data_IF_554086709582
#
_entry.id   IF_554086709582
#
_cell.length_a   1.000
_cell.length_b   1.000
_cell.length_c   1.000
_cell.angle_alpha   90.00
_cell.angle_beta   90.00
_cell.angle_gamma   90.00
#
_symmetry.space_group_name_H-M   'P 1'
#
loop_
_entity.id
_entity.type
_entity.pdbx_description
1 polymer ?
#
# COMPACT_ATOMS: atom_id res chain seq x y z
N UNK A 1 -20.00 -2.63 -0.72
CA UNK A 1 -19.31 -3.40 -1.92
C UNK A 1 -17.76 -3.30 -1.29
N UNK A 2 -17.28 -4.29 -2.04
CA UNK A 2 -15.59 -4.49 -1.61
C UNK A 2 -15.09 -4.18 -3.31
N UNK A 3 -14.07 -3.39 -2.82
CA UNK A 3 -12.81 -2.84 -4.05
C UNK A 3 -11.69 -3.83 -3.95
N UNK A 4 -11.13 -4.88 -4.77
CA UNK A 4 -10.19 -4.83 -4.76
C UNK A 4 -9.05 -5.61 -6.05
N UNK A 5 -9.15 -4.58 -6.67
CA UNK A 5 -8.52 -4.37 -8.29
C UNK A 5 -7.43 -3.77 -7.69
N UNK A 6 -6.69 -3.92 -8.77
CA UNK A 6 -5.00 -3.16 -8.99
C UNK A 6 -5.30 -1.65 -9.08
N UNK A 7 -4.23 -0.84 -8.07
CA UNK A 7 -4.56 0.58 -8.21
C UNK A 7 -4.56 1.11 -9.53
N UNK A 8 -4.50 0.80 -10.63
CA UNK A 8 -3.50 1.57 -12.05
C UNK A 8 -5.04 0.78 -12.23
N UNK A 9 -6.09 0.26 -12.44
CA UNK A 9 -7.16 -0.58 -13.06
C UNK A 9 -8.86 0.34 -12.07
N UNK A 10 -8.61 0.88 -11.08
CA UNK A 10 -9.30 0.92 -10.09
C UNK A 10 -10.56 2.36 -10.69
N UNK A 11 -9.79 3.17 -11.46
CA UNK A 11 -10.56 3.88 -12.10
C UNK A 11 -11.66 3.74 -13.20
N UNK A 12 -11.06 3.23 -14.02
CA UNK A 12 -11.39 2.22 -15.15
C UNK A 12 -12.69 1.29 -14.25
N UNK A 13 -12.39 0.21 -14.12
CA UNK A 13 -12.73 -0.90 -12.82
C UNK A 13 -14.64 0.06 -12.76
N UNK A 14 -14.25 1.00 -11.64
CA UNK A 14 -15.65 1.55 -10.95
C UNK A 14 -16.48 2.38 -11.75
N UNK A 15 -15.91 3.15 -13.25
CA UNK A 15 -16.32 3.61 -14.15
C UNK A 15 -17.59 2.34 -14.90
N UNK A 16 -16.89 1.09 -15.09
CA UNK A 16 -17.25 0.59 -16.12
C UNK A 16 -18.90 -0.37 -15.51
N UNK A 17 -18.79 0.04 -13.78
CA UNK A 17 -19.80 -0.69 -12.63
C UNK A 17 -20.55 0.54 -12.22
N UNK A 18 -20.65 1.28 -12.51
CA UNK A 18 -20.92 3.10 -12.03
C UNK A 18 -22.58 3.31 -11.95
N UNK A 19 -23.01 2.52 -13.26
CA UNK A 19 -24.54 2.38 -13.17
C UNK A 19 -25.75 1.56 -12.45
N UNK A 20 -24.44 -0.03 -12.07
CA UNK A 20 -25.16 -0.44 -10.92
C UNK A 20 -24.71 -0.61 -9.61
N UNK A 21 -24.34 0.31 -9.28
CA UNK A 21 -23.72 0.14 -8.04
C UNK A 21 -24.83 1.95 -6.90
N UNK A 22 -25.97 0.87 -6.49
CA UNK A 22 -26.60 2.05 -5.91
C UNK A 22 -25.71 3.14 -5.33
N UNK A 23 -26.56 4.27 -5.38
CA UNK A 23 -26.45 5.59 -4.48
C UNK A 23 -26.01 5.09 -3.08
N UNK A 24 -25.31 5.88 -2.61
CA UNK A 24 -24.94 5.50 -0.90
C UNK A 24 -24.20 4.08 -0.55
N UNK A 25 -24.36 3.34 -1.32
CA UNK A 25 -23.38 1.30 -0.79
C UNK A 25 -22.15 2.87 -0.61
N UNK A 26 -21.98 1.37 0.96
CA UNK A 26 -20.56 2.09 0.95
C UNK A 26 -19.39 1.18 0.36
N UNK A 27 -18.02 1.77 0.55
CA UNK A 27 -17.05 0.83 -0.36
C UNK A 27 -16.31 0.61 0.53
N UNK A 28 -15.51 -0.86 1.03
CA UNK A 28 -14.45 -1.47 1.46
C UNK A 28 -13.52 -1.66 0.62
N UNK A 29 -12.72 -0.54 0.60
CA UNK A 29 -11.27 -0.98 -0.10
C UNK A 29 -10.18 -1.68 0.64
N UNK A 30 -9.45 -2.63 -0.25
CA UNK A 30 -8.01 -3.39 0.01
C UNK A 30 -7.18 -2.95 -0.55
N UNK A 31 -7.12 -1.51 -1.48
CA UNK A 31 -6.21 -1.51 -2.42
C UNK A 31 -5.02 -0.28 -2.31
N UNK A 32 -3.80 -1.07 -2.23
CA UNK A 32 -3.04 -0.20 -1.80
C UNK A 32 -2.22 0.45 -3.02
N UNK A 33 -2.09 1.59 -3.03
CA UNK A 33 -1.35 2.65 -3.98
C UNK A 33 -1.78 3.77 -4.24
N UNK A 34 -1.43 4.66 -5.50
CA UNK A 34 -1.83 6.09 -5.09
C UNK A 34 -1.93 6.50 -7.10
N UNK A 35 -2.94 6.58 -7.20
CA UNK A 35 -3.17 6.91 -9.04
C UNK A 35 -2.30 7.65 -9.62
N UNK A 36 -1.77 7.09 -10.63
CA UNK A 36 -0.89 8.00 -12.00
C UNK A 36 -1.61 9.17 -12.23
N UNK A 37 -0.66 10.68 -12.51
CA UNK A 37 -1.21 11.33 -12.79
C UNK A 37 -1.97 12.68 -12.15
N UNK A 38 -3.00 11.87 -11.48
CA UNK A 38 -4.08 12.33 -10.81
C UNK A 38 -3.88 12.46 -9.00
N UNK A 39 -2.59 11.66 -8.50
CA UNK A 39 -2.20 11.57 -7.73
C UNK A 39 -3.64 11.27 -6.24
N UNK A 40 -4.34 10.56 -6.85
CA UNK A 40 -5.80 10.57 -5.79
C UNK A 40 -5.39 9.29 -4.89
N UNK A 41 -5.54 9.16 -3.68
CA UNK A 41 -5.87 7.97 -2.91
C UNK A 41 -7.06 7.07 -3.69
N UNK A 42 -7.10 5.75 -3.43
CA UNK A 42 -7.95 4.85 -3.67
C UNK A 42 -9.68 5.29 -2.97
N UNK A 43 -9.25 5.69 -2.00
CA UNK A 43 -11.18 6.39 -1.50
C UNK A 43 -11.48 7.86 -2.00
N UNK A 44 -10.15 8.41 -2.34
CA UNK A 44 -10.29 9.70 -3.31
C UNK A 44 -10.81 9.33 -4.79
N UNK A 45 -10.27 8.65 -5.15
CA UNK A 45 -10.92 7.64 -7.03
C UNK A 45 -12.41 6.75 -6.62
N UNK A 46 -12.47 6.41 -5.52
CA UNK A 46 -14.25 6.19 -5.45
C UNK A 46 -15.25 6.99 -5.34
N UNK A 47 -14.87 8.18 -4.91
CA UNK A 47 -15.65 9.41 -4.47
C UNK A 47 -16.24 9.75 -5.69
N UNK A 48 -14.77 10.16 -6.34
CA UNK A 48 -14.83 10.63 -7.63
C UNK A 48 -15.35 10.15 -8.75
N UNK A 49 -15.45 8.85 -8.70
CA UNK A 49 -16.21 7.89 -10.26
C UNK A 49 -17.64 7.65 -9.28
N UNK A 50 -17.64 7.51 -8.11
CA UNK A 50 -19.00 6.91 -7.73
C UNK A 50 -19.55 8.13 -6.99
N UNK A 51 -19.31 9.00 -7.04
CA UNK A 51 -20.24 10.23 -6.07
C UNK A 51 -19.76 9.71 -4.82
N UNK A 52 -20.11 10.85 -4.00
CA UNK A 52 -20.32 11.11 -2.65
C UNK A 52 -20.32 9.75 -1.65
N UNK A 53 -19.66 8.96 -1.05
CA UNK A 53 -20.08 7.81 -0.69
C UNK A 53 -19.12 7.35 1.05
N UNK A 54 -19.33 6.50 2.02
CA UNK A 54 -18.36 6.49 3.26
C UNK A 54 -17.83 5.30 2.25
N UNK A 55 -16.32 5.49 2.71
CA UNK A 55 -15.34 4.45 2.22
C UNK A 55 -14.63 4.07 3.70
N UNK A 56 -14.27 2.64 3.79
CA UNK A 56 -13.18 2.19 4.39
C UNK A 56 -12.50 1.38 4.20
N UNK A 57 -11.49 1.77 4.55
CA UNK A 57 -10.22 0.97 3.31
C UNK A 57 -9.48 0.07 5.01
N UNK A 58 -9.17 -1.19 4.15
CA UNK A 58 -8.53 -2.60 5.24
C UNK A 58 -6.51 -2.31 5.18
N UNK A 59 -6.35 -2.01 5.60
CA UNK A 59 -4.96 -2.17 6.07
C UNK A 59 -4.09 -2.66 7.00
N UNK A 60 -2.78 -3.19 6.80
CA UNK A 60 -2.27 -4.19 7.86
C UNK A 60 -1.64 -5.23 7.17
N UNK A 61 -0.75 -5.97 7.77
CA UNK A 61 -0.11 -7.69 7.24
C UNK A 61 -1.03 -8.14 6.85
N UNK A 62 -1.65 -8.76 5.87
CA UNK A 62 -2.36 -9.66 5.34
C UNK A 62 -2.24 -9.86 3.90
N UNK A 63 -1.31 -11.06 3.60
CA UNK A 63 -0.60 -11.61 2.66
C UNK A 63 -1.82 -13.05 2.38
N UNK A 64 -2.76 -12.41 1.14
CA UNK A 64 -3.53 -13.55 0.69
C UNK A 64 -3.66 -15.14 1.04
N UNK A 65 -2.58 -15.06 0.48
CA UNK A 65 -1.99 -16.95 0.44
C UNK A 65 -1.95 -17.43 1.83
N UNK A 66 -1.58 -16.61 2.91
CA UNK A 66 -1.99 -17.26 4.33
C UNK A 66 -3.87 -17.00 5.19
N UNK A 67 -3.97 -15.97 4.81
CA UNK A 67 -5.66 -15.82 5.03
C UNK A 67 -6.40 -16.93 4.28
N UNK A 68 -5.87 -17.09 2.76
CA UNK A 68 -6.62 -18.75 2.06
C UNK A 68 -6.24 -19.71 3.08
N UNK A 69 -5.30 -19.81 3.64
CA UNK A 69 -5.11 -21.31 4.33
C UNK A 69 -5.21 -20.95 6.13
N UNK A 70 -6.07 -19.78 6.11
CA UNK A 70 -6.86 -19.63 7.48
C UNK A 70 -5.32 -19.23 8.82
N UNK A 71 -4.48 -19.03 7.92
CA UNK A 71 -3.32 -18.55 8.86
C UNK A 71 -3.90 -17.10 10.01
N UNK A 72 -3.35 -16.60 11.02
CA UNK A 72 -3.92 -15.81 12.06
C UNK A 72 -3.52 -14.40 11.06
N UNK A 73 -4.34 -13.47 11.03
CA UNK A 73 -3.73 -11.89 10.46
C UNK A 73 -4.89 -10.68 11.21
N UNK A 74 -4.43 -9.70 11.27
CA UNK A 74 -4.56 -8.71 11.83
C UNK A 74 -4.65 -7.12 10.98
N UNK A 75 -5.53 -6.67 10.82
CA UNK A 75 -5.69 -5.16 10.55
C UNK A 75 -6.38 -4.36 10.48
N UNK A 76 -6.34 -3.49 10.35
CA UNK A 76 -7.10 -1.85 10.67
C UNK A 76 -8.42 -1.84 9.43
N UNK A 77 -9.56 -1.17 10.03
CA UNK A 77 -10.10 -0.70 9.56
C UNK A 77 -10.84 0.61 9.63
N UNK A 78 -10.13 1.65 8.39
CA UNK A 78 -10.17 2.52 8.73
C UNK A 78 -11.02 3.63 7.81
N UNK A 79 -11.79 5.03 8.39
CA UNK A 79 -12.72 5.31 7.85
C UNK A 79 -12.59 6.90 8.18
N UNK A 80 -13.26 7.62 8.11
CA UNK A 80 -13.72 8.83 8.21
C UNK A 80 -15.16 9.08 8.94
N UNK A 81 -15.59 8.21 8.64
CA UNK A 81 -16.85 7.77 9.48
C UNK A 81 -16.86 6.23 10.52
N UNK A 82 -16.53 6.59 11.79
CA UNK A 82 -16.45 5.43 12.57
C UNK A 82 -17.51 5.14 12.97
N UNK A 83 -18.75 5.07 12.54
CA UNK A 83 -19.66 4.20 12.85
C UNK A 83 -19.25 2.86 11.48
N UNK A 84 -19.22 3.49 10.40
CA UNK A 84 -18.94 2.44 9.07
C UNK A 84 -17.52 1.71 9.48
N UNK A 85 -16.68 2.23 9.92
CA UNK A 85 -15.34 1.62 10.58
C UNK A 85 -15.58 0.35 11.64
N UNK A 86 -16.54 0.65 12.50
CA UNK A 86 -17.19 -0.85 13.32
C UNK A 86 -18.03 -1.83 12.88
N UNK A 87 -18.83 -1.22 11.75
CA UNK A 87 -19.77 -2.28 11.41
C UNK A 87 -18.82 -3.09 9.91
N UNK A 88 -17.74 -2.78 9.64
CA UNK A 88 -16.86 -3.47 8.85
C UNK A 88 -15.93 -4.06 9.64
N UNK A 89 -15.65 -3.58 10.82
CA UNK A 89 -15.01 -4.47 11.93
C UNK A 89 -15.38 -5.80 12.42
N UNK A 90 -16.69 -5.34 12.63
CA UNK A 90 -18.01 -6.71 12.97
C UNK A 90 -18.15 -7.58 12.25
N UNK A 91 -17.91 -6.93 10.59
CA UNK A 91 -18.34 -7.67 9.61
C UNK A 91 -17.27 -8.93 9.16
N UNK A 92 -15.89 -8.38 8.95
CA UNK A 92 -15.38 -8.72 8.61
C UNK A 92 -14.30 -9.63 9.72
N UNK A 93 -14.42 -9.35 11.23
CA UNK A 93 -13.68 -9.95 12.09
C UNK A 93 -14.26 -11.40 12.17
N UNK A 94 -13.08 -12.44 12.39
CA UNK A 94 -13.62 -14.12 12.78
C UNK A 94 -12.40 -14.20 13.74
N UNK A 95 -12.16 -15.68 14.25
CA UNK A 95 -11.54 -16.40 15.00
C UNK A 95 -10.33 -16.28 14.52
N UNK A 96 -9.70 -15.83 13.28
CA UNK A 96 -8.53 -15.90 12.97
C UNK A 96 -8.02 -14.63 12.52
N UNK A 97 -9.09 -13.74 11.90
CA UNK A 97 -9.53 -12.65 11.48
C UNK A 97 -9.23 -11.30 12.48
N UNK A 98 -8.55 -10.90 13.00
CA UNK A 98 -8.62 -9.86 13.69
C UNK A 98 -8.99 -8.48 13.30
N UNK A 99 -9.53 -7.37 13.13
CA UNK A 99 -9.92 -6.11 12.54
C UNK A 99 -9.88 -5.23 14.15
N UNK A 100 -9.33 -4.08 13.56
CA UNK A 100 -9.18 -3.04 14.51
C UNK A 100 -9.65 -1.92 13.34
N UNK A 101 -10.25 -0.65 14.70
CA UNK A 101 -10.34 0.67 14.04
C UNK A 101 -10.01 1.58 14.07
N UNK A 102 -9.58 2.61 13.05
CA UNK A 102 -8.93 3.84 13.03
C UNK A 102 -9.61 4.96 12.54
N UNK A 103 -9.36 5.92 12.74
CA UNK A 103 -9.90 7.38 11.81
C UNK A 103 -9.15 7.75 11.13
N UNK A 104 -8.17 8.00 10.91
CA UNK A 104 -7.08 7.74 9.86
C UNK A 104 -7.13 7.61 8.64
N UNK A 105 -8.04 7.32 7.83
CA UNK A 105 -8.21 7.02 6.60
C UNK A 105 -6.84 7.14 5.47
N UNK A 106 -6.47 8.27 5.70
CA UNK A 106 -5.20 9.10 4.59
C UNK A 106 -3.90 8.26 4.97
N UNK A 107 -3.83 8.31 6.36
CA UNK A 107 -2.68 7.33 7.24
C UNK A 107 -2.58 6.24 6.66
N UNK A 108 -3.52 5.33 6.64
CA UNK A 108 -3.71 3.69 6.46
C UNK A 108 -3.56 3.37 5.08
N UNK A 109 -4.25 4.33 3.98
CA UNK A 109 -3.81 4.47 2.50
C UNK A 109 -2.12 4.84 2.23
N UNK A 110 -1.82 5.90 2.65
CA UNK A 110 -0.54 5.94 2.10
C UNK A 110 0.40 4.95 2.64
N UNK A 111 0.46 4.56 3.75
CA UNK A 111 1.78 3.59 4.68
C UNK A 111 1.10 2.51 3.84
N UNK A 112 -0.08 1.54 3.35
CA UNK A 112 -0.38 0.92 2.41
C UNK A 112 0.60 0.95 0.91
N UNK A 113 0.60 2.18 0.68
CA UNK A 113 1.12 2.53 -1.04
C UNK A 113 2.64 2.92 -0.43
N UNK A 114 2.98 3.63 0.52
CA UNK A 114 4.61 3.28 0.57
C UNK A 114 5.36 1.97 1.32
N UNK A 115 4.72 1.62 1.55
CA UNK A 115 5.78 0.00 1.88
C UNK A 115 5.39 -0.40 0.68
N UNK A 116 5.05 -0.94 -0.60
CA UNK A 116 5.50 -1.87 -1.41
C UNK A 116 6.66 -0.71 -2.02
N UNK A 117 6.81 0.24 -2.03
CA UNK A 117 8.65 1.01 -2.23
C UNK A 117 9.29 0.17 -1.21
N UNK A 118 9.34 0.43 0.22
CA UNK A 118 10.31 0.15 1.00
C UNK A 118 10.49 -1.26 0.68
N UNK A 119 9.40 -2.39 0.37
CA UNK A 119 10.13 -3.55 -0.27
C UNK A 119 10.07 -3.79 -1.54
N UNK A 120 10.58 -3.19 -2.68
CA UNK A 120 11.52 -3.26 -3.50
C UNK A 120 13.00 -2.72 -3.04
N UNK A 121 12.76 -1.73 -2.17
CA UNK A 121 14.32 -1.34 -1.75
C UNK A 121 14.66 -2.23 -0.95
N UNK A 122 14.11 -3.23 0.26
CA UNK A 122 14.56 -4.51 0.80
C UNK A 122 14.69 -5.57 0.03
N UNK A 123 13.81 -5.94 -0.90
CA UNK A 123 14.23 -6.68 -1.96
C UNK A 123 15.65 -6.79 -2.68
N UNK A 124 16.18 -5.41 -2.59
CA UNK A 124 17.45 -4.82 -3.80
C UNK A 124 18.94 -5.24 -2.48
N UNK A 125 18.57 -4.50 -1.31
CA UNK A 125 19.57 -5.20 -0.74
C UNK A 125 19.32 -6.57 -0.39
N UNK A 126 18.06 -7.64 -0.29
CA UNK A 126 18.51 -8.87 -0.66
C UNK A 126 19.37 -9.56 -1.86
N UNK A 127 18.95 -9.04 -2.86
CA UNK A 127 19.78 -9.18 -4.49
C UNK A 127 20.80 -9.22 -4.37
N UNK A 128 21.60 -7.64 -3.73
CA UNK A 128 22.71 -7.51 -3.48
C UNK A 128 23.74 -8.40 -2.33
N UNK A 129 22.70 -8.90 -1.32
CA UNK A 129 23.27 -9.47 -0.35
C UNK A 129 23.86 -8.86 0.62
N UNK A 130 23.67 -7.57 0.92
CA UNK A 130 23.09 -6.93 2.10
C UNK A 130 23.32 -7.18 3.56
N UNK A 131 22.30 -8.40 3.55
CA UNK A 131 22.19 -9.44 4.74
C UNK A 131 21.26 -8.59 5.73
N UNK A 132 21.12 -8.89 6.98
CA UNK A 132 19.94 -8.39 7.77
C UNK A 132 19.79 -7.23 8.93
N UNK A 133 21.22 -6.62 8.71
CA UNK A 133 21.38 -5.75 9.72
C UNK A 133 21.40 -4.23 8.70
N UNK A 134 21.53 -4.15 7.42
CA UNK A 134 21.47 -3.22 6.32
C UNK A 134 19.23 -3.18 5.99
N UNK A 135 19.25 -4.48 6.17
CA UNK A 135 17.72 -4.68 5.57
C UNK A 135 16.69 -3.74 6.68
N UNK A 136 17.34 -3.91 7.93
CA UNK A 136 16.98 -3.65 9.24
C UNK A 136 17.22 -1.94 9.44
N UNK A 137 18.45 -1.63 9.16
CA UNK A 137 18.36 -0.12 8.86
C UNK A 137 17.56 0.69 8.41
N UNK A 138 17.59 -0.25 6.79
CA UNK A 138 16.62 0.58 5.94
C UNK A 138 15.03 0.47 5.59
N UNK A 139 14.82 -0.20 6.26
CA UNK A 139 12.93 -0.38 6.93
C UNK A 139 13.18 0.43 8.16
N UNK A 140 13.94 0.54 9.49
CA UNK A 140 14.10 1.50 10.01
C UNK A 140 14.08 3.43 9.54
N UNK A 141 14.61 3.45 8.47
CA UNK A 141 14.61 4.47 7.89
C UNK A 141 13.56 4.87 7.05
N UNK A 142 13.17 3.96 6.50
CA UNK A 142 12.50 3.70 5.48
C UNK A 142 10.99 4.29 6.02
N UNK A 143 10.96 3.76 7.26
CA UNK A 143 9.43 3.97 7.98
C UNK A 143 9.40 5.69 8.29
N UNK A 144 10.88 6.07 8.88
CA UNK A 144 10.76 7.12 8.89
C UNK A 144 10.15 8.49 8.07
N UNK A 145 10.43 8.11 6.47
CA UNK A 145 10.99 8.67 5.45
C UNK A 145 8.83 8.36 4.60
N UNK A 146 8.21 7.32 5.09
CA UNK A 146 6.72 7.05 4.75
C UNK A 146 6.09 7.74 5.87
N UNK A 147 6.33 7.87 7.24
CA UNK A 147 5.95 9.00 8.20
C UNK A 147 6.24 10.53 7.81
N UNK A 148 7.40 10.56 7.44
CA UNK A 148 7.68 12.59 6.79
C UNK A 148 6.47 12.57 5.31
N UNK A 149 6.28 11.70 4.93
CA UNK A 149 5.60 11.91 3.61
C UNK A 149 4.08 12.00 4.01
N UNK A 150 3.54 11.03 5.12
CA UNK A 150 2.24 10.83 5.51
C UNK A 150 2.06 11.79 6.26
N UNK A 151 2.61 12.54 7.23
CA UNK A 151 2.03 13.93 7.77
C UNK A 151 2.31 14.94 6.99
N UNK A 152 3.15 15.19 6.02
CA UNK A 152 2.96 16.25 5.48
C UNK A 152 1.85 16.65 4.18
N UNK A 153 1.39 14.93 4.26
CA UNK A 153 -0.14 14.79 3.16
C UNK A 153 -1.52 15.06 3.91
N UNK A 154 -1.48 15.26 5.36
CA UNK A 154 -2.11 14.89 6.61
C UNK A 154 -2.98 14.03 7.09
N UNK A 155 -1.72 12.85 7.38
CA UNK A 155 -1.95 11.55 8.22
C UNK A 155 -1.30 12.06 9.68
N UNK A 156 -1.91 11.28 10.31
CA UNK A 156 -1.27 11.14 11.81
C UNK A 156 -0.06 10.01 11.75
N UNK A 157 0.79 10.98 12.38
CA UNK A 157 2.25 10.31 12.72
C UNK A 157 1.68 9.20 13.57
N UNK A 158 0.86 8.47 14.54
CA UNK A 158 1.06 7.48 15.59
C UNK A 158 0.55 6.41 14.34
N UNK A 159 -0.53 6.66 13.38
CA UNK A 159 -0.53 5.41 12.40
C UNK A 159 0.69 4.41 11.43
N UNK A 160 1.34 4.97 11.29
CA UNK A 160 3.02 4.53 10.82
C UNK A 160 3.61 3.93 11.91
N UNK A 161 3.13 4.01 13.08
CA UNK A 161 3.97 3.54 14.24
C UNK A 161 3.17 1.98 14.77
N UNK A 162 1.43 1.56 13.95
CA UNK A 162 0.99 0.73 14.70
C UNK A 162 0.72 -0.05 13.14
N UNK A 163 0.01 -0.85 13.22
CA UNK A 163 -0.73 -2.03 12.29
C UNK A 163 -0.59 -1.83 10.66
N UNK A 164 -0.67 -0.69 10.26
CA UNK A 164 -0.69 -0.36 8.96
C UNK A 164 0.30 0.10 7.84
N UNK A 165 1.50 0.97 9.24
CA UNK A 165 2.50 1.02 9.22
C UNK A 165 3.42 0.51 9.00
N UNK A 166 4.21 0.71 10.62
CA UNK A 166 5.35 -0.42 10.54
C UNK A 166 4.53 -2.23 10.43
N UNK A 167 3.95 -3.07 11.06
CA UNK A 167 3.37 -4.01 11.24
C UNK A 167 2.82 -4.66 9.61
N UNK A 168 2.54 -3.60 8.76
CA UNK A 168 2.68 -3.94 7.07
C UNK A 168 4.07 -4.31 6.32
N UNK A 169 4.90 -2.64 6.81
CA UNK A 169 6.25 -2.96 6.54
C UNK A 169 7.03 -4.17 6.55
N UNK A 170 6.85 -4.03 7.92
CA UNK A 170 7.87 -5.68 8.25
C UNK A 170 7.39 -6.76 7.15
N UNK A 171 6.26 -7.18 7.59
CA UNK A 171 5.11 -8.32 6.52
C UNK A 171 6.09 -8.10 5.46
N UNK A 172 6.12 -7.01 4.67
CA UNK A 172 5.82 -7.22 3.01
C UNK A 172 7.79 -6.56 2.49
N UNK A 173 7.94 -6.47 3.73
CA UNK A 173 9.94 -6.24 3.55
C UNK A 173 10.51 -7.57 3.46
N UNK A 174 9.78 -8.73 4.65
CA UNK A 174 10.22 -9.62 4.88
C UNK A 174 9.97 -10.95 4.63
N UNK A 175 8.87 -11.28 3.97
CA UNK A 175 7.69 -12.50 3.87
C UNK A 175 8.40 -12.44 1.95
N UNK A 176 8.76 -14.13 2.04
CA UNK A 176 8.54 -14.37 0.40
C UNK A 176 7.46 -14.31 -0.10
N UNK A 177 6.38 -13.87 -0.22
CA UNK A 177 5.40 -13.54 -0.53
C UNK A 177 5.06 -12.31 -1.60
N UNK A 178 5.94 -11.61 -0.66
CA UNK A 178 6.50 -10.51 -1.14
C UNK A 178 6.67 -9.75 -2.78
N UNK A 179 5.57 -9.84 -3.66
CA UNK A 179 5.94 -9.32 -4.87
C UNK A 179 6.51 -7.73 -5.05
N UNK A 180 6.76 -6.82 -4.61
CA UNK A 180 7.39 -5.47 -4.40
C UNK A 180 8.94 -5.81 -3.78
N UNK A 181 8.99 -7.10 -2.86
CA UNK A 181 10.46 -7.44 -2.98
C UNK A 181 10.67 -8.59 -3.43
N UNK A 182 10.46 -9.08 -3.66
CA UNK A 182 10.94 -10.17 -5.09
C UNK A 182 10.83 -9.15 -6.76
N UNK A 183 10.67 -8.43 -6.86
CA UNK A 183 10.64 -7.27 -7.99
C UNK A 183 12.16 -5.98 -7.55
N UNK A 184 12.49 -6.04 -6.10
CA UNK A 184 13.53 -5.37 -5.73
C UNK A 184 14.69 -6.75 -5.80
N UNK A 185 14.77 -7.64 -5.16
CA UNK A 185 15.52 -8.38 -5.24
C UNK A 185 15.55 -9.20 -6.62
N UNK A 186 15.43 -9.47 -7.60
CA UNK A 186 15.91 -9.19 -9.27
C UNK A 186 16.33 -8.02 -10.11
N UNK A 187 16.29 -7.20 -9.17
CA UNK A 187 16.89 -5.53 -9.64
C UNK A 187 18.03 -5.41 -8.87
N UNK A 188 18.32 -6.37 -7.81
CA UNK A 188 19.67 -6.14 -6.86
C UNK A 188 20.21 -7.34 -7.64
N UNK A 189 19.85 -8.62 -8.39
CA UNK A 189 20.37 -9.52 -9.03
C UNK A 189 20.96 -8.81 -10.31
N UNK A 190 20.70 -7.35 -10.55
CA UNK A 190 21.14 -7.19 -11.89
C UNK A 190 20.27 -7.17 -13.34
N UNK A 191 18.70 -7.51 -13.27
CA UNK A 191 17.74 -7.73 -13.86
C UNK A 191 17.20 -6.22 -14.23
N UNK A 192 17.14 -6.49 -15.65
CA UNK A 192 16.46 -4.65 -15.93
C UNK A 192 15.05 -4.97 -16.02
N UNK A 193 14.35 -3.65 -15.90
CA UNK A 193 12.86 -3.76 -15.57
C UNK A 193 12.03 -4.69 -16.22
N UNK A 194 12.19 -4.31 -17.72
CA UNK A 194 11.46 -5.23 -18.64
C UNK A 194 12.39 -6.98 -19.01
N UNK A 195 13.27 -7.50 -18.10
CA UNK A 195 13.29 -8.84 -17.81
C UNK A 195 12.37 -9.20 -16.64
N UNK A 196 12.39 -8.41 -15.56
CA UNK A 196 11.55 -8.18 -14.54
C UNK A 196 10.03 -8.62 -14.82
N UNK A 197 9.49 -7.60 -16.06
CA UNK A 197 7.93 -7.73 -16.42
C UNK A 197 7.42 -8.97 -16.98
N UNK A 198 8.67 -9.59 -17.44
CA UNK A 198 8.84 -11.08 -18.77
C UNK A 198 8.34 -12.11 -17.71
N UNK A 199 9.34 -11.82 -16.50
CA UNK A 199 9.77 -13.25 -15.69
C UNK A 199 8.02 -13.04 -14.54
N UNK A 200 7.50 -11.72 -14.20
CA UNK A 200 6.61 -11.58 -13.35
C UNK A 200 4.59 -11.97 -13.69
N UNK A 201 4.12 -13.26 -13.32
CA UNK A 201 2.44 -13.23 -13.79
C UNK A 201 2.01 -11.82 -12.76
N UNK A 202 2.48 -11.46 -11.77
CA UNK A 202 1.63 -10.70 -11.34
C UNK A 202 1.76 -9.11 -10.79
N UNK A 203 1.31 -8.28 -10.88
CA UNK A 203 1.72 -6.74 -10.97
C UNK A 203 2.15 -6.40 -9.51
N UNK A 204 3.65 -5.51 -9.37
CA UNK A 204 3.84 -5.33 -8.47
C UNK A 204 3.43 -3.76 -8.65
N UNK A 205 2.70 -3.51 -7.42
CA UNK A 205 2.29 -1.97 -7.62
C UNK A 205 2.87 -0.91 -6.88
N UNK A 206 3.89 -1.59 -6.57
CA UNK A 206 5.21 -0.41 -5.75
C UNK A 206 5.87 -0.25 -6.83
N UNK A 207 6.14 -0.47 -8.40
CA UNK A 207 6.94 -0.33 -9.58
C UNK A 207 6.06 1.46 -10.07
N UNK A 208 4.93 1.08 -9.85
CA UNK A 208 3.54 2.60 -10.27
C UNK A 208 3.44 3.70 -9.42
N UNK A 209 3.32 3.19 -8.36
CA UNK A 209 3.50 4.06 -6.70
C UNK A 209 4.62 4.97 -6.63
N UNK A 210 5.86 3.86 -6.71
CA UNK A 210 6.91 4.73 -6.55
C UNK A 210 7.26 6.33 -7.21
N UNK A 211 7.06 5.93 -8.45
CA UNK A 211 6.52 7.44 -9.18
C UNK A 211 6.17 8.09 -8.84
N UNK A 212 4.63 8.12 -8.69
CA UNK A 212 3.69 9.04 -7.95
C UNK A 212 4.22 9.73 -6.66
N UNK A 213 4.51 8.63 -6.02
CA UNK A 213 5.28 9.53 -4.47
C UNK A 213 6.32 10.22 -5.15
N UNK A 214 7.26 9.83 -5.53
CA UNK A 214 8.76 10.40 -5.72
C UNK A 214 7.88 12.34 -6.71
N UNK A 215 7.14 12.36 -7.31
CA UNK A 215 6.63 13.41 -7.87
C UNK A 215 5.43 14.08 -7.17
N UNK A 216 4.98 13.38 -6.19
CA UNK A 216 4.41 14.34 -4.98
C UNK A 216 5.33 14.93 -3.87
N UNK A 217 6.21 14.37 -3.36
CA UNK A 217 7.23 14.15 -2.78
C UNK A 217 7.93 15.24 -3.17
N UNK A 218 8.44 15.54 -4.34
CA UNK A 218 8.99 17.20 -5.39
C UNK A 218 8.00 18.28 -5.45
N UNK A 219 6.65 18.37 -5.53
CA UNK A 219 5.87 18.85 -5.34
C UNK A 219 5.33 19.81 -4.07
N UNK A 220 5.69 18.97 -3.30
CA UNK A 220 5.45 19.49 -1.83
C UNK A 220 6.99 19.64 -1.01
N UNK A 221 7.98 19.70 -1.55
CA UNK A 221 8.96 19.64 -1.20
C UNK A 221 9.35 18.87 0.35
N UNK A 222 9.02 17.46 0.31
CA UNK A 222 8.86 16.95 0.82
C UNK A 222 10.65 15.47 0.78
N UNK A 223 11.50 15.48 1.89
CA UNK A 223 12.93 14.91 1.31
C UNK A 223 12.18 13.03 1.56
N UNK A 224 12.69 12.67 0.08
CA UNK A 224 12.59 11.14 0.23
C UNK A 224 13.71 10.29 -1.03
N UNK A 225 14.89 10.42 0.33
CA UNK A 225 15.92 9.98 -0.14
C UNK A 225 16.04 8.33 -0.94
N UNK A 226 15.25 7.45 0.22
CA UNK A 226 15.36 5.60 -0.32
C UNK A 226 14.32 5.70 -1.73
N UNK A 227 13.42 6.44 -1.97
CA UNK A 227 11.66 6.11 -2.33
C UNK A 227 12.68 6.13 -3.89
N UNK A 228 13.48 7.77 -4.03
CA UNK A 228 14.20 8.71 -5.01
C UNK A 228 15.49 8.02 -5.54
N UNK A 229 15.79 6.90 -4.60
CA UNK A 229 17.28 5.28 -5.22
C UNK A 229 16.16 4.58 -5.70
N UNK A 230 15.12 4.40 -5.40
CA UNK A 230 14.15 2.88 -5.82
C UNK A 230 13.87 3.88 -7.04
N UNK A 231 13.43 5.03 -7.55
CA UNK A 231 12.78 4.70 -8.59
C UNK A 231 14.03 5.19 -9.75
N UNK A 232 15.15 5.66 -9.27
CA UNK A 232 16.19 5.68 -9.94
C UNK A 232 16.66 4.28 -10.41
N UNK A 233 16.86 3.26 -9.74
CA UNK A 233 16.92 1.68 -10.16
C UNK A 233 16.24 1.08 -11.11
N UNK A 234 14.72 1.33 -10.73
CA UNK A 234 13.56 1.16 -11.49
C UNK A 234 13.95 1.18 -13.35
N UNK A 235 14.45 2.47 -13.26
CA UNK A 235 14.86 2.85 -14.78
C UNK A 235 16.12 2.57 -15.56
N UNK A 236 17.03 1.93 -14.54
CA UNK A 236 17.73 1.18 -15.24
C UNK A 236 17.61 -0.14 -15.45
#
# INVERSE_FOLDING_TARGET
MVASIPSKHLREGLTAIREHVPDGVPVVSVIKGIENGTFQRPSEVVRDVLGPRGVVVLGGPSHAEEIARRLPATVVAASDDEPLSKDVQQAFTTERFRVYTNTDLVGVELAGALKNVMAIAAGICDGIGYGDNAKSALMTRGLVEMTRFGVAMGASQQTFSGLAGIGDLITTCTSPHGRNRRVGQMLGEGKTRQQIIDEMVAVAEGLTTTSSVVELAEKHGIDMPITRQVLSLIHI
#
